data_IF_927279027269
#
_entry.id   IF_927279027269
#
_cell.length_a   1.000
_cell.length_b   1.000
_cell.length_c   1.000
_cell.angle_alpha   90.00
_cell.angle_beta   90.00
_cell.angle_gamma   90.00
#
_symmetry.space_group_name_H-M   'P 1'
#
loop_
_entity.id
_entity.type
_entity.pdbx_description
1 polymer ?
#
# COMPACT_ATOMS: atom_id res chain seq x y z
N UNK A 1 16.43 -1.04 0.71
CA UNK A 1 16.70 0.55 0.76
C UNK A 1 15.41 0.86 1.52
N UNK A 2 15.78 1.76 2.40
CA UNK A 2 14.61 2.16 3.34
C UNK A 2 14.27 4.12 2.74
N UNK A 3 13.06 3.45 1.53
CA UNK A 3 13.24 4.88 0.93
C UNK A 3 11.35 5.27 1.55
N UNK A 4 10.79 4.86 2.22
CA UNK A 4 9.82 5.20 3.02
C UNK A 4 10.16 5.89 4.77
N UNK A 5 11.74 5.72 5.20
CA UNK A 5 11.80 6.17 6.12
C UNK A 5 11.72 4.88 7.53
N UNK A 6 11.01 4.12 7.31
CA UNK A 6 11.26 3.15 8.47
C UNK A 6 11.90 2.94 9.44
N UNK A 7 13.65 3.31 8.82
CA UNK A 7 14.38 3.05 9.96
C UNK A 7 14.51 4.47 10.97
N UNK A 8 14.32 5.62 10.15
CA UNK A 8 14.09 7.01 11.41
C UNK A 8 12.94 6.68 12.15
N UNK A 9 12.05 6.04 11.79
CA UNK A 9 11.05 6.15 12.47
C UNK A 9 10.94 5.09 14.16
N UNK A 10 11.66 3.60 13.73
CA UNK A 10 12.16 2.61 14.51
C UNK A 10 13.30 3.22 15.22
N UNK A 11 14.27 4.69 14.69
CA UNK A 11 15.07 5.17 15.48
C UNK A 11 14.80 6.28 16.42
N UNK A 12 13.61 6.98 15.85
CA UNK A 12 13.00 8.01 16.85
C UNK A 12 11.88 7.43 18.15
N UNK A 13 10.85 5.77 17.73
CA UNK A 13 10.19 5.03 18.50
C UNK A 13 11.29 4.43 19.46
N UNK A 14 12.73 4.03 19.44
CA UNK A 14 13.76 3.83 20.45
C UNK A 14 14.05 4.82 21.32
N UNK A 15 14.27 5.94 20.76
CA UNK A 15 14.81 7.20 21.43
C UNK A 15 13.78 7.12 22.41
N UNK A 16 12.69 7.60 22.09
CA UNK A 16 11.31 8.03 22.85
C UNK A 16 11.32 6.58 23.73
N UNK A 17 11.03 5.36 23.90
CA UNK A 17 11.27 4.40 24.80
C UNK A 17 12.37 4.62 25.36
N UNK A 18 13.37 4.39 25.74
CA UNK A 18 14.81 4.97 26.44
C UNK A 18 14.44 5.88 27.42
N UNK A 19 13.79 7.54 26.49
CA UNK A 19 13.71 8.76 27.03
C UNK A 19 12.48 8.50 28.43
N UNK A 20 11.59 7.47 27.70
CA UNK A 20 10.02 7.23 29.18
C UNK A 20 10.95 6.44 29.96
N UNK A 21 11.58 5.61 30.06
CA UNK A 21 11.95 4.14 31.01
C UNK A 21 13.02 5.18 31.42
N UNK A 22 13.69 5.80 31.53
CA UNK A 22 14.66 6.89 32.24
C UNK A 22 13.58 7.74 33.38
N UNK A 23 12.30 7.74 32.70
CA UNK A 23 11.67 9.13 33.29
C UNK A 23 10.62 8.48 34.17
N UNK A 24 10.26 7.16 33.89
CA UNK A 24 9.42 5.63 34.41
C UNK A 24 8.07 6.29 35.96
N UNK A 25 9.52 6.99 36.66
CA UNK A 25 8.53 7.25 38.02
C UNK A 25 8.01 8.64 38.08
N UNK A 26 7.93 9.28 36.69
CA UNK A 26 6.85 10.24 36.56
C UNK A 26 6.15 9.98 35.86
N UNK A 27 5.65 8.80 35.39
CA UNK A 27 4.55 8.25 34.60
C UNK A 27 3.38 8.00 35.25
N UNK A 28 2.21 8.46 34.68
CA UNK A 28 1.04 8.12 35.44
C UNK A 28 -0.06 7.31 34.75
N UNK A 29 0.86 6.18 33.99
CA UNK A 29 0.30 5.19 33.29
C UNK A 29 1.52 4.39 33.04
N UNK A 30 1.07 3.43 31.68
CA UNK A 30 1.58 2.66 31.09
C UNK A 30 1.99 3.29 29.58
N UNK A 31 3.20 2.68 28.92
CA UNK A 31 3.21 3.00 27.61
C UNK A 31 3.54 1.88 26.93
N UNK A 32 2.83 1.26 25.62
CA UNK A 32 2.81 0.24 24.77
C UNK A 32 3.87 0.55 23.55
N UNK A 33 5.28 0.08 23.48
CA UNK A 33 5.89 0.32 22.43
C UNK A 33 5.60 -0.62 21.21
N UNK A 34 5.17 -0.47 19.47
CA UNK A 34 4.81 -1.17 18.62
C UNK A 34 5.75 -0.80 17.50
N UNK A 35 6.51 -2.31 17.45
CA UNK A 35 7.85 -1.60 16.34
C UNK A 35 7.06 -2.83 15.44
N UNK A 36 5.87 -1.89 14.36
CA UNK A 36 5.18 -2.88 13.41
C UNK A 36 6.51 -3.51 12.48
N UNK A 37 6.58 -4.67 11.37
CA UNK A 37 7.12 -5.26 10.69
C UNK A 37 6.00 -5.12 9.17
N UNK A 38 6.49 -5.15 8.26
CA UNK A 38 5.72 -5.67 7.12
C UNK A 38 4.50 -4.86 6.42
N UNK A 39 4.63 -3.78 6.88
CA UNK A 39 3.58 -2.32 6.80
C UNK A 39 4.20 -2.44 4.97
N UNK A 40 5.23 -1.73 4.67
CA UNK A 40 4.79 -2.41 2.56
C UNK A 40 4.10 -2.89 1.85
N UNK A 41 3.97 -4.55 2.50
CA UNK A 41 2.82 -5.70 2.41
C UNK A 41 1.70 -5.68 2.77
N UNK A 42 1.22 -4.81 3.85
CA UNK A 42 -0.03 -4.19 4.36
C UNK A 42 -0.12 -5.48 5.35
N UNK A 43 0.57 -6.66 5.96
CA UNK A 43 0.62 -7.75 6.61
C UNK A 43 0.33 -7.58 8.04
N UNK A 44 1.70 -6.26 8.69
CA UNK A 44 1.82 -6.66 9.30
C UNK A 44 0.79 -5.99 10.89
N UNK A 45 0.18 -5.17 10.27
CA UNK A 45 -0.72 -4.43 11.40
C UNK A 45 -1.30 -5.55 11.97
N UNK A 46 -1.88 -5.73 11.00
CA UNK A 46 -3.41 -7.53 10.50
C UNK A 46 -2.43 -8.94 11.63
N UNK A 47 -1.19 -8.97 11.52
CA UNK A 47 -0.48 -10.05 12.08
C UNK A 47 -0.24 -9.82 13.70
N UNK A 48 -0.13 -8.73 13.80
CA UNK A 48 0.65 -7.88 15.04
C UNK A 48 -0.96 -7.98 15.96
N UNK A 49 -2.05 -7.42 15.94
CA UNK A 49 -3.61 -7.87 16.27
C UNK A 49 -4.28 -8.88 16.32
N UNK A 50 -3.79 -9.68 15.39
CA UNK A 50 -4.39 -11.17 15.59
C UNK A 50 -2.95 -12.11 17.19
N UNK A 51 -2.34 -11.10 17.06
CA UNK A 51 -1.38 -11.67 18.02
C UNK A 51 -1.83 -11.13 19.32
N UNK A 52 -2.29 -10.40 19.79
CA UNK A 52 -3.09 -9.38 20.69
C UNK A 52 -1.80 -8.24 21.17
N UNK A 53 -1.03 -7.57 19.74
CA UNK A 53 -0.72 -6.55 20.61
C UNK A 53 -1.68 -4.96 21.31
N UNK A 54 -3.12 -5.37 20.34
CA UNK A 54 -3.99 -4.33 21.71
C UNK A 54 -4.25 -4.92 23.05
N UNK A 55 -3.68 -5.96 23.58
CA UNK A 55 -4.70 -6.92 24.88
C UNK A 55 -3.05 -6.89 25.89
N UNK A 56 -3.57 -7.24 26.69
CA UNK A 56 -2.55 -7.25 27.96
C UNK A 56 -1.01 -6.24 28.03
N UNK A 57 -1.80 -4.64 28.38
CA UNK A 57 -2.72 -4.34 28.27
C UNK A 57 -3.09 -3.92 27.54
N UNK A 58 -4.77 -3.73 27.64
CA UNK A 58 -5.26 -2.69 26.38
C UNK A 58 -4.66 -1.35 26.48
N UNK A 59 -4.24 -0.66 24.81
CA UNK A 59 -4.55 0.84 25.05
C UNK A 59 -5.38 1.36 24.57
N UNK A 60 -5.79 2.92 25.61
CA UNK A 60 -6.73 3.37 25.67
C UNK A 60 -6.22 4.42 24.66
N UNK A 61 -5.31 4.65 23.75
CA UNK A 61 -4.71 5.13 22.87
C UNK A 61 -4.00 4.83 21.64
N UNK A 62 -3.77 4.79 20.52
CA UNK A 62 -2.94 4.94 20.07
C UNK A 62 -2.57 5.98 18.92
N UNK A 63 -0.76 6.27 18.77
CA UNK A 63 -0.30 6.99 18.09
C UNK A 63 0.64 6.80 17.18
N UNK A 64 0.33 7.02 16.02
CA UNK A 64 2.06 6.83 15.35
C UNK A 64 1.84 8.25 14.31
N UNK A 65 3.44 8.31 13.89
CA UNK A 65 3.66 9.48 12.96
C UNK A 65 4.15 9.14 11.89
N UNK A 66 4.50 9.45 10.46
CA UNK A 66 5.38 9.44 9.42
C UNK A 66 6.24 10.15 9.12
N UNK A 67 7.29 10.58 9.08
CA UNK A 67 8.15 11.16 8.02
C UNK A 67 7.97 11.51 6.47
N UNK A 68 7.70 12.54 6.28
CA UNK A 68 7.40 12.98 5.10
C UNK A 68 8.75 13.76 4.82
N UNK A 69 9.10 13.50 3.33
CA UNK A 69 10.23 13.90 2.28
C UNK A 69 9.66 14.74 1.29
N UNK A 70 10.60 16.02 0.92
CA UNK A 70 10.29 16.99 0.17
C UNK A 70 9.30 17.59 0.00
N UNK A 71 8.25 17.99 0.95
CA UNK A 71 6.88 18.88 0.71
C UNK A 71 6.78 19.90 1.82
N UNK A 72 7.30 20.00 3.07
CA UNK A 72 7.05 20.34 4.32
C UNK A 72 8.27 21.41 4.65
N UNK A 73 8.27 22.38 5.26
CA UNK A 73 9.68 22.46 6.36
C UNK A 73 10.22 22.03 7.41
N UNK A 74 11.36 21.66 7.92
CA UNK A 74 12.36 20.81 9.09
C UNK A 74 11.44 21.82 10.38
N UNK A 75 10.71 20.59 11.01
CA UNK A 75 10.03 21.00 12.23
C UNK A 75 8.40 20.98 12.07
N UNK A 76 7.95 20.69 11.09
CA UNK A 76 6.44 21.11 10.71
C UNK A 76 5.78 19.50 11.44
N UNK A 77 5.41 19.89 11.63
CA UNK A 77 4.22 18.71 11.89
C UNK A 77 2.63 19.02 11.64
N UNK A 78 2.36 18.05 11.31
CA UNK A 78 1.17 18.06 10.20
C UNK A 78 0.12 16.94 11.26
N UNK A 79 -1.13 16.75 11.27
CA UNK A 79 -1.76 16.10 11.68
C UNK A 79 -3.51 17.01 11.23
N UNK A 80 -4.28 16.07 10.89
CA UNK A 80 -5.71 15.97 10.49
C UNK A 80 -6.58 15.67 11.50
N UNK A 81 -6.79 16.88 12.09
CA UNK A 81 -8.03 16.83 13.20
C UNK A 81 -9.27 16.40 12.94
N UNK A 82 -9.81 16.35 11.87
CA UNK A 82 -11.36 16.34 10.73
C UNK A 82 -11.49 14.72 11.21
N UNK A 83 -11.09 14.29 9.77
CA UNK A 83 -11.85 13.01 8.80
C UNK A 83 -10.78 12.14 8.60
N UNK A 84 -11.05 11.23 7.91
CA UNK A 84 -9.71 10.73 6.87
C UNK A 84 -8.27 10.75 6.85
N UNK A 85 -7.30 10.39 7.24
CA UNK A 85 -5.85 11.46 6.88
C UNK A 85 -5.19 10.40 6.00
N UNK A 86 -5.64 9.56 5.51
CA UNK A 86 -5.44 8.42 3.75
C UNK A 86 -6.26 7.64 3.63
N UNK A 87 -5.94 7.66 1.97
CA UNK A 87 -6.94 6.50 1.56
C UNK A 87 -6.53 5.08 1.41
N UNK A 88 -7.52 4.55 1.68
CA UNK A 88 -7.50 2.65 1.38
C UNK A 88 -6.94 2.56 0.12
N UNK A 89 -6.21 1.60 0.12
CA UNK A 89 -5.07 0.42 -0.91
C UNK A 89 -5.50 -0.63 -0.90
N UNK A 90 -5.94 -0.90 -2.25
CA UNK A 90 -5.88 -2.12 -2.61
C UNK A 90 -5.80 -3.02 -4.00
N UNK A 91 -4.38 -3.93 -4.13
CA UNK A 91 -3.78 -4.60 -5.53
C UNK A 91 -4.30 -5.59 -6.03
N UNK A 92 -4.78 -5.84 -6.64
CA UNK A 92 -5.12 -6.60 -7.80
C UNK A 92 -4.31 -7.44 -8.69
N UNK A 93 -4.27 -8.41 -9.14
CA UNK A 93 -3.96 -9.16 -10.60
C UNK A 93 -5.04 -9.99 -11.79
N UNK A 94 -4.77 -9.56 -12.94
CA UNK A 94 -5.67 -9.94 -13.74
C UNK A 94 -4.34 -10.83 -14.54
N UNK A 95 -4.74 -11.81 -14.85
CA UNK A 95 -4.29 -12.81 -15.73
C UNK A 95 -5.08 -13.07 -16.94
N UNK A 96 -4.37 -13.40 -18.08
CA UNK A 96 -5.49 -13.46 -19.17
C UNK A 96 -5.39 -14.90 -20.06
N UNK A 97 -5.90 -15.58 -20.57
CA UNK A 97 -5.39 -16.68 -20.76
C UNK A 97 -6.08 -16.83 -22.39
N UNK A 98 -5.02 -16.54 -23.42
CA UNK A 98 -5.68 -16.23 -24.64
C UNK A 98 -5.44 -17.88 -25.24
N UNK A 99 -4.92 -18.02 -26.41
CA UNK A 99 -5.21 -19.26 -27.50
C UNK A 99 -3.46 -18.72 -28.32
N UNK A 100 -2.16 -19.31 -28.03
CA UNK A 100 -1.25 -18.80 -29.36
C UNK A 100 -1.40 -18.92 -30.43
N UNK A 101 -0.98 -18.85 -31.49
CA UNK A 101 -0.53 -18.73 -32.96
C UNK A 101 0.45 -17.78 -33.55
N UNK A 102 0.60 -18.12 -34.51
CA UNK A 102 1.71 -17.64 -35.65
C UNK A 102 1.18 -16.40 -35.64
N UNK A 103 1.57 -15.14 -36.05
CA UNK A 103 1.24 -13.84 -36.00
C UNK A 103 0.49 -13.30 -37.32
N UNK A 104 1.01 -14.05 -38.25
CA UNK A 104 0.28 -14.26 -39.70
C UNK A 104 -1.16 -15.59 -39.58
N UNK A 105 -1.82 -15.98 -38.67
CA UNK A 105 -2.63 -16.76 -38.39
C UNK A 105 -3.65 -16.45 -37.41
N UNK A 106 -3.92 -15.19 -37.13
CA UNK A 106 -4.81 -14.91 -36.04
C UNK A 106 -5.95 -15.39 -35.78
N UNK A 107 -6.84 -15.44 -37.13
CA UNK A 107 -7.93 -16.20 -36.40
C UNK A 107 -7.59 -17.72 -35.87
N UNK A 108 -6.25 -18.32 -36.14
CA UNK A 108 -6.11 -19.78 -35.40
C UNK A 108 -5.94 -19.34 -33.78
N UNK A 109 -5.73 -18.36 -33.08
CA UNK A 109 -5.39 -17.77 -31.66
C UNK A 109 -6.40 -17.33 -31.09
N UNK A 110 -6.75 -16.80 -30.13
CA UNK A 110 -7.52 -15.88 -29.06
C UNK A 110 -6.27 -15.13 -28.54
N UNK A 111 -6.00 -13.96 -29.11
CA UNK A 111 -5.16 -12.50 -28.53
C UNK A 111 -5.19 -11.93 -27.01
N UNK A 112 -4.51 -12.23 -26.31
CA UNK A 112 -4.39 -11.81 -24.62
C UNK A 112 -3.87 -10.42 -24.56
N UNK A 113 -3.03 -10.33 -25.85
CA UNK A 113 -2.85 -8.47 -25.58
C UNK A 113 -3.71 -7.54 -26.24
N UNK A 114 -4.38 -8.51 -27.19
CA UNK A 114 -5.61 -7.26 -27.49
C UNK A 114 -6.54 -7.73 -26.14
N UNK A 115 -7.29 -8.49 -25.77
CA UNK A 115 -7.97 -8.60 -24.32
C UNK A 115 -7.38 -7.96 -23.50
N UNK A 116 -5.99 -7.52 -23.22
CA UNK A 116 -5.73 -6.96 -22.12
C UNK A 116 -5.87 -5.00 -22.24
N UNK A 117 -5.58 -4.64 -23.45
CA UNK A 117 -5.83 -3.48 -24.00
C UNK A 117 -6.82 -3.32 -23.65
N UNK A 118 -8.42 -4.01 -24.32
CA UNK A 118 -9.20 -3.57 -24.37
C UNK A 118 -10.20 -3.41 -22.56
N UNK A 119 -9.45 -4.51 -21.77
CA UNK A 119 -9.72 -4.45 -20.34
C UNK A 119 -9.05 -3.14 -19.78
N UNK A 120 -8.00 -2.31 -19.91
CA UNK A 120 -7.37 -1.78 -19.35
C UNK A 120 -7.37 -0.38 -19.42
N UNK A 121 -8.09 -0.44 -20.63
CA UNK A 121 -8.79 1.15 -21.25
C UNK A 121 -10.38 0.80 -20.57
N UNK A 122 -10.90 0.10 -20.34
CA UNK A 122 -12.30 -0.48 -20.18
C UNK A 122 -12.19 0.59 -18.47
N UNK A 123 -10.91 -0.24 -17.61
CA UNK A 123 -10.75 0.04 -16.18
C UNK A 123 -10.88 1.50 -15.87
N UNK A 124 -10.29 2.06 -17.03
CA UNK A 124 -10.42 3.31 -16.38
C UNK A 124 -11.99 4.38 -16.27
N UNK A 125 -12.95 3.38 -17.12
CA UNK A 125 -14.08 4.11 -16.95
C UNK A 125 -14.90 3.59 -15.28
N UNK A 126 -14.10 3.33 -14.39
CA UNK A 126 -14.27 2.90 -12.92
C UNK A 126 -14.05 4.45 -12.41
N UNK A 127 -13.00 5.16 -12.61
CA UNK A 127 -12.73 6.73 -12.06
C UNK A 127 -13.90 7.28 -13.18
N UNK A 128 -13.56 7.13 -13.80
CA UNK A 128 -14.48 8.27 -14.69
C UNK A 128 -15.87 8.53 -15.16
N UNK A 129 -16.58 7.28 -14.45
CA UNK A 129 -18.50 7.02 -14.70
C UNK A 129 -18.69 6.30 -13.43
N UNK A 130 -18.14 5.50 -12.86
CA UNK A 130 -18.69 4.61 -11.98
C UNK A 130 -18.32 5.60 -10.56
N UNK A 131 -17.43 6.24 -10.15
CA UNK A 131 -16.83 6.81 -8.93
C UNK A 131 -17.42 7.77 -8.81
N UNK A 132 -17.99 8.40 -7.41
CA UNK A 132 -18.27 9.42 -7.10
C UNK A 132 -17.72 10.31 -7.32
N UNK A 133 -17.96 11.58 -8.05
CA UNK A 133 -17.01 12.72 -8.07
C UNK A 133 -16.40 13.68 -6.74
N UNK A 134 -17.24 12.99 -5.74
CA UNK A 134 -16.48 14.10 -4.18
C UNK A 134 -15.60 13.24 -3.38
N UNK A 135 -15.49 11.82 -4.58
CA UNK A 135 -14.76 10.75 -3.33
C UNK A 135 -13.18 11.24 -4.49
N UNK A 136 -12.51 10.51 -3.53
CA UNK A 136 -10.86 10.56 -3.69
C UNK A 136 -10.25 9.22 -4.45
N UNK A 137 -10.91 9.10 -5.49
CA UNK A 137 -10.35 7.36 -5.87
C UNK A 137 -9.07 7.60 -6.96
N UNK A 138 -8.39 7.09 -7.18
CA UNK A 138 -7.15 6.35 -7.89
C UNK A 138 -7.59 5.40 -8.38
N UNK A 139 -7.13 5.23 -9.95
CA UNK A 139 -6.45 3.70 -10.12
C UNK A 139 -5.13 3.76 -11.06
N UNK A 140 -4.09 2.57 -10.78
CA UNK A 140 -3.26 2.53 -11.44
C UNK A 140 -2.88 1.01 -11.64
N UNK A 141 -2.33 0.96 -13.41
CA UNK A 141 -2.10 -0.24 -13.74
C UNK A 141 -0.48 -0.25 -13.54
N UNK A 142 -0.05 -0.63 -12.67
CA UNK A 142 1.78 -0.92 -12.61
C UNK A 142 2.83 -1.51 -13.67
N UNK A 143 1.53 -2.33 -13.63
CA UNK A 143 2.76 -3.34 -14.67
C UNK A 143 1.58 -4.15 -16.13
N UNK A 144 2.29 -4.33 -16.90
CA UNK A 144 1.28 -5.02 -18.39
C UNK A 144 2.67 -5.84 -18.71
N UNK A 145 2.33 -6.95 -18.75
CA UNK A 145 3.17 -8.03 -19.39
C UNK A 145 2.77 -9.16 -20.30
N UNK A 146 3.14 -9.58 -21.64
CA UNK A 146 2.63 -10.50 -22.31
C UNK A 146 3.35 -10.66 -23.32
N UNK A 147 3.58 -11.91 -23.76
CA UNK A 147 4.81 -12.35 -25.10
C UNK A 147 6.12 -12.03 -24.62
N UNK A 148 6.99 -13.09 -25.91
CA UNK A 148 8.40 -12.53 -25.74
C UNK A 148 8.89 -12.10 -27.22
N UNK A 149 8.22 -12.91 -28.30
CA UNK A 149 8.84 -12.98 -29.75
C UNK A 149 7.54 -11.94 -30.86
N UNK A 150 8.36 -10.89 -31.39
CA UNK A 150 7.22 -10.38 -32.13
C UNK A 150 6.69 -11.16 -33.27
N UNK A 151 6.74 -12.53 -33.54
CA UNK A 151 5.92 -12.88 -34.86
C UNK A 151 4.58 -13.92 -34.25
N UNK A 152 4.66 -14.28 -32.46
CA UNK A 152 3.62 -14.81 -32.22
C UNK A 152 2.84 -14.26 -31.44
N UNK A 153 1.46 -14.79 -31.09
CA UNK A 153 0.08 -14.55 -30.21
C UNK A 153 0.32 -15.32 -28.97
N UNK A 154 0.39 -14.49 -27.96
CA UNK A 154 1.00 -15.51 -26.78
C UNK A 154 -0.11 -16.06 -26.59
N UNK A 155 0.29 -17.09 -25.56
CA UNK A 155 -0.87 -17.82 -24.89
C UNK A 155 -1.34 -17.15 -23.72
N UNK A 156 -0.82 -16.33 -23.02
CA UNK A 156 -0.92 -15.49 -22.16
C UNK A 156 -0.14 -14.39 -21.74
#
# INVERSE_FOLDING_TARGET
MHACGHDFHAAMLLSAAKMLKENESHLCGRVKFMFQPAEETFEGADNMIEHGILENPKPDAALAFHVTTGRSPVGTFMYNSKNTMMNSVDGFQITIHGKGSHGACPHQGIDPINIGVHIYLALQELIARESNPADSCVLTIGRFCAGEVANIIPDT
#
